data_IF_572904105533
#
_entry.id   IF_572904105533
#
_cell.length_a   1.000
_cell.length_b   1.000
_cell.length_c   1.000
_cell.angle_alpha   90.00
_cell.angle_beta   90.00
_cell.angle_gamma   90.00
#
_symmetry.space_group_name_H-M   'P 1'
#
loop_
_entity.id
_entity.type
_entity.pdbx_description
1 polymer ?
#
# COMPACT_ATOMS: atom_id res chain seq x y z
N UNK A 1 6.63 -75.42 -3.62
CA UNK A 1 6.35 -73.91 -3.37
C UNK A 1 7.88 -73.23 -4.37
N UNK A 2 7.50 -72.84 -5.45
CA UNK A 2 8.54 -72.48 -6.25
C UNK A 2 8.55 -71.04 -5.89
N UNK A 3 10.09 -70.21 -6.12
CA UNK A 3 10.51 -69.07 -6.51
C UNK A 3 9.76 -67.78 -7.41
N UNK A 4 9.01 -68.55 -7.68
CA UNK A 4 7.86 -68.11 -9.36
C UNK A 4 6.71 -67.07 -8.13
N UNK A 5 6.40 -67.57 -7.08
CA UNK A 5 4.72 -67.29 -6.72
C UNK A 5 4.87 -65.70 -5.65
N UNK A 6 6.15 -64.95 -6.05
CA UNK A 6 6.26 -64.32 -4.76
C UNK A 6 5.72 -62.68 -5.83
N UNK A 7 4.89 -61.95 -5.48
CA UNK A 7 4.25 -61.16 -5.79
C UNK A 7 5.14 -59.91 -6.26
N UNK A 8 6.51 -59.52 -6.02
CA UNK A 8 7.33 -58.87 -6.94
C UNK A 8 7.91 -59.14 -8.21
N UNK A 9 7.51 -59.64 -8.67
CA UNK A 9 7.76 -59.88 -10.26
C UNK A 9 6.65 -59.61 -11.03
N UNK A 10 5.39 -58.86 -10.31
CA UNK A 10 4.13 -57.85 -11.04
C UNK A 10 4.48 -56.64 -10.68
N UNK A 11 5.67 -55.98 -10.97
CA UNK A 11 5.56 -54.60 -10.97
C UNK A 11 5.42 -54.28 -12.27
N UNK A 12 4.07 -54.65 -12.30
CA UNK A 12 3.45 -54.12 -13.63
C UNK A 12 4.20 -52.82 -13.72
N UNK A 13 5.11 -52.28 -15.22
CA UNK A 13 4.92 -51.20 -15.83
C UNK A 13 3.95 -49.87 -15.63
N UNK A 14 4.44 -49.44 -13.88
CA UNK A 14 3.60 -47.60 -13.94
C UNK A 14 4.72 -47.35 -15.26
N UNK A 15 3.93 -47.06 -16.43
CA UNK A 15 4.03 -45.74 -17.56
C UNK A 15 4.17 -44.83 -16.30
N UNK A 16 5.45 -44.07 -15.62
CA UNK A 16 5.66 -43.07 -15.64
C UNK A 16 4.68 -42.09 -16.42
N UNK A 17 3.93 -41.35 -16.59
CA UNK A 17 3.50 -40.77 -17.68
C UNK A 17 3.96 -39.16 -16.89
N UNK A 18 5.34 -38.77 -17.49
CA UNK A 18 5.60 -37.69 -17.43
C UNK A 18 5.38 -36.94 -18.08
N UNK A 19 3.98 -36.65 -17.86
CA UNK A 19 2.74 -35.69 -17.93
C UNK A 19 4.31 -34.21 -17.83
N UNK A 20 4.09 -33.85 -19.06
CA UNK A 20 4.28 -32.24 -19.17
C UNK A 20 4.20 -31.31 -17.81
N UNK A 21 4.40 -30.86 -17.22
CA UNK A 21 3.71 -29.84 -16.91
C UNK A 21 3.00 -29.16 -17.42
N UNK A 22 1.98 -29.32 -17.48
CA UNK A 22 0.84 -28.38 -18.40
C UNK A 22 0.84 -27.08 -17.25
N UNK A 23 1.79 -25.76 -17.89
CA UNK A 23 1.16 -24.71 -17.77
C UNK A 23 0.25 -23.99 -17.62
N UNK A 24 -0.62 -24.41 -16.34
CA UNK A 24 -2.08 -23.49 -15.86
C UNK A 24 -1.48 -22.27 -15.78
N UNK A 25 -2.04 -21.53 -17.51
CA UNK A 25 -1.77 -19.82 -17.03
C UNK A 25 -3.51 -19.78 -16.21
N UNK A 26 -3.42 -19.63 -14.76
CA UNK A 26 -3.80 -19.02 -13.93
C UNK A 26 -3.88 -17.71 -14.15
N UNK A 27 -5.09 -17.07 -14.87
CA UNK A 27 -5.07 -15.90 -14.56
C UNK A 27 -4.77 -15.31 -13.28
N UNK A 28 -4.59 -13.87 -12.85
CA UNK A 28 -5.03 -13.91 -11.10
C UNK A 28 -6.54 -13.06 -11.29
N UNK A 29 -7.22 -13.95 -10.10
CA UNK A 29 -8.54 -13.79 -9.73
C UNK A 29 -8.49 -11.83 -9.13
N UNK A 30 -9.31 -11.15 -9.76
CA UNK A 30 -9.29 -9.98 -9.22
C UNK A 30 -9.80 -9.41 -7.64
N UNK A 31 -9.40 -8.39 -7.27
CA UNK A 31 -9.15 -7.98 -6.27
C UNK A 31 -10.02 -6.82 -6.40
N UNK A 32 -11.13 -6.37 -5.08
CA UNK A 32 -11.48 -5.66 -4.90
C UNK A 32 -11.20 -4.46 -5.66
N UNK A 33 -9.95 -3.61 -5.09
CA UNK A 33 -9.43 -2.33 -5.28
C UNK A 33 -9.37 -2.50 -6.75
N UNK A 34 -8.01 -3.69 -6.90
CA UNK A 34 -7.55 -3.23 -8.33
C UNK A 34 -8.41 -3.85 -9.41
N UNK A 35 -9.62 -3.86 -8.92
CA UNK A 35 -10.57 -4.21 -10.30
C UNK A 35 -11.35 -2.61 -10.28
N UNK A 36 -11.44 -1.78 -9.10
CA UNK A 36 -12.41 -0.80 -9.43
C UNK A 36 -11.24 0.70 -9.99
N UNK A 37 -9.75 0.02 -9.60
CA UNK A 37 -8.86 1.22 -10.13
C UNK A 37 -8.72 0.62 -11.76
N UNK A 38 -9.11 -0.49 -12.21
CA UNK A 38 -8.92 -0.79 -13.45
C UNK A 38 -9.91 -0.27 -14.48
N UNK A 39 -11.27 -0.26 -13.60
CA UNK A 39 -12.93 0.22 -14.51
C UNK A 39 -12.35 1.46 -13.97
N UNK A 40 -12.50 2.04 -13.46
CA UNK A 40 -11.66 3.73 -13.17
C UNK A 40 -10.96 4.31 -14.05
N UNK A 41 -9.80 3.90 -14.50
CA UNK A 41 -9.19 4.34 -15.25
C UNK A 41 -9.41 4.01 -17.12
N UNK A 42 -9.77 2.93 -17.19
CA UNK A 42 -10.13 2.61 -18.24
C UNK A 42 -11.73 3.34 -18.72
N UNK A 43 -12.56 4.24 -17.58
CA UNK A 43 -13.62 4.89 -17.51
C UNK A 43 -13.35 5.73 -18.25
N UNK A 44 -12.67 6.45 -17.35
CA UNK A 44 -12.35 7.76 -17.78
C UNK A 44 -11.54 8.22 -19.33
N UNK A 45 -10.54 7.00 -19.10
CA UNK A 45 -10.07 7.35 -20.57
C UNK A 45 -10.71 7.03 -21.85
N UNK A 46 -11.93 6.15 -21.81
CA UNK A 46 -13.06 5.90 -22.85
C UNK A 46 -13.90 6.71 -22.92
N UNK A 47 -13.96 7.79 -21.67
CA UNK A 47 -14.97 9.16 -21.66
C UNK A 47 -14.07 10.49 -22.23
N UNK A 48 -12.65 9.59 -22.47
CA UNK A 48 -11.82 11.42 -23.04
C UNK A 48 -11.84 11.55 -24.06
N UNK A 49 -11.44 10.00 -24.48
CA UNK A 49 -11.26 9.55 -26.20
C UNK A 49 -13.30 9.31 -27.04
N UNK A 50 -14.42 9.51 -26.39
CA UNK A 50 -15.18 9.77 -27.38
C UNK A 50 -15.65 11.25 -26.82
N UNK A 51 -15.18 11.78 -26.06
CA UNK A 51 -15.58 13.18 -25.77
C UNK A 51 -14.55 14.04 -25.77
N UNK A 52 -13.73 14.88 -27.02
CA UNK A 52 -12.68 14.69 -26.74
C UNK A 52 -12.27 16.62 -25.79
N UNK A 53 -13.89 17.18 -25.81
CA UNK A 53 -13.83 18.71 -25.25
C UNK A 53 -14.01 18.11 -23.42
N UNK A 54 -14.58 16.79 -23.06
CA UNK A 54 -14.41 16.70 -21.70
C UNK A 54 -12.54 16.15 -21.50
N UNK A 55 -12.15 15.24 -22.40
CA UNK A 55 -10.69 15.20 -22.28
C UNK A 55 -9.60 16.04 -22.00
N UNK A 56 -9.89 16.88 -22.71
CA UNK A 56 -9.39 18.50 -22.53
C UNK A 56 -9.43 18.93 -21.04
N UNK A 57 -10.64 19.31 -20.67
CA UNK A 57 -11.18 19.56 -19.23
C UNK A 57 -10.71 18.99 -18.07
N UNK A 58 -10.74 17.61 -18.39
CA UNK A 58 -9.80 16.11 -17.22
C UNK A 58 -8.83 16.69 -17.19
N UNK A 59 -8.24 16.78 -18.07
CA UNK A 59 -6.68 17.36 -18.21
C UNK A 59 -6.02 18.47 -17.51
N UNK A 60 -6.89 19.79 -17.92
CA UNK A 60 -6.98 20.86 -17.44
C UNK A 60 -7.10 21.17 -15.85
N UNK A 61 -7.93 20.32 -15.35
CA UNK A 61 -8.31 20.05 -14.04
C UNK A 61 -7.55 19.43 -13.05
N UNK A 62 -7.07 18.49 -13.53
CA UNK A 62 -7.06 17.44 -12.51
C UNK A 62 -5.40 16.62 -13.62
N UNK A 63 -4.61 16.66 -13.96
CA UNK A 63 -3.02 16.64 -14.46
C UNK A 63 -2.00 17.59 -13.53
N UNK A 64 -1.01 17.36 -12.83
CA UNK A 64 -0.16 17.69 -12.43
C UNK A 64 0.33 19.00 -13.47
N UNK A 65 0.13 20.10 -12.82
CA UNK A 65 0.97 21.31 -13.86
C UNK A 65 1.56 22.01 -12.76
N UNK A 66 2.84 21.79 -13.28
CA UNK A 66 3.91 22.91 -12.46
C UNK A 66 4.01 24.57 -13.32
N UNK A 67 3.38 24.83 -14.31
CA UNK A 67 3.14 25.67 -15.08
C UNK A 67 3.11 27.03 -14.10
N UNK A 68 2.42 27.35 -12.89
CA UNK A 68 2.20 28.14 -12.33
C UNK A 68 1.73 27.98 -10.81
N UNK A 69 2.13 29.13 -9.87
CA UNK A 69 1.92 28.67 -8.13
C UNK A 69 0.75 28.43 -7.78
N UNK A 70 -0.85 28.88 -8.87
CA UNK A 70 -2.52 28.19 -8.38
C UNK A 70 -2.34 26.86 -8.52
N UNK A 71 -2.21 26.41 -9.69
CA UNK A 71 -1.66 24.91 -10.34
C UNK A 71 -0.91 24.56 -9.28
N UNK A 72 0.33 24.81 -8.43
CA UNK A 72 0.75 24.08 -7.73
C UNK A 72 0.40 23.71 -6.49
N UNK A 73 -0.52 24.77 -6.08
CA UNK A 73 -1.00 24.34 -4.72
C UNK A 73 -2.20 23.66 -5.15
N UNK A 74 -2.71 22.83 -6.24
CA UNK A 74 -3.86 22.19 -6.09
C UNK A 74 -3.42 20.91 -5.51
N UNK A 75 -3.60 20.78 -4.43
CA UNK A 75 -3.16 18.61 -3.73
C UNK A 75 -3.94 18.16 -4.05
N UNK A 76 -5.11 18.06 -4.95
CA UNK A 76 -5.71 17.11 -5.16
C UNK A 76 -5.59 16.57 -6.61
N UNK A 77 -4.95 17.31 -7.87
CA UNK A 77 -4.05 16.95 -8.46
C UNK A 77 -3.04 15.78 -8.30
N UNK A 78 -2.61 15.43 -7.02
CA UNK A 78 -1.03 14.80 -6.70
C UNK A 78 -2.13 13.20 -6.63
N UNK A 79 -3.23 13.44 -6.47
CA UNK A 79 -4.48 11.76 -6.34
C UNK A 79 -4.86 12.22 -8.19
N UNK A 80 -5.49 12.79 -8.25
CA UNK A 80 -6.33 12.56 -9.75
C UNK A 80 -5.27 12.87 -10.98
N UNK A 81 -4.14 12.79 -10.94
CA UNK A 81 -3.44 12.99 -11.93
C UNK A 81 -3.17 11.38 -12.77
N UNK A 82 -3.59 10.75 -11.86
CA UNK A 82 -3.33 8.93 -11.42
C UNK A 82 -4.17 8.58 -12.19
N UNK A 83 -5.36 8.96 -12.68
CA UNK A 83 -5.97 8.33 -12.85
C UNK A 83 -6.20 9.04 -14.68
N UNK A 84 -5.59 9.98 -15.29
CA UNK A 84 -5.58 10.16 -16.66
C UNK A 84 -4.16 9.50 -17.31
N UNK A 85 -4.80 9.60 -18.76
CA UNK A 85 -3.88 8.56 -19.61
C UNK A 85 -3.79 9.45 -20.88
N UNK A 86 -2.40 9.64 -21.79
CA UNK A 86 -2.55 10.27 -22.62
C UNK A 86 -3.60 9.72 -24.05
N UNK A 87 -4.12 10.42 -24.81
CA UNK A 87 -5.44 10.02 -25.55
C UNK A 87 -4.76 9.73 -26.81
N UNK A 88 -3.60 10.19 -27.21
CA UNK A 88 -2.76 9.82 -28.51
C UNK A 88 -2.19 8.62 -28.40
N UNK A 89 -1.77 7.83 -27.02
CA UNK A 89 -1.13 6.48 -27.05
C UNK A 89 -1.77 5.90 -26.29
N UNK A 90 -2.49 4.63 -26.88
CA UNK A 90 -3.32 3.41 -26.39
C UNK A 90 -2.43 2.63 -25.63
N UNK A 91 -1.42 2.67 -25.89
CA UNK A 91 -0.57 1.85 -25.23
C UNK A 91 0.26 1.99 -23.90
N UNK A 92 0.10 3.68 -23.27
CA UNK A 92 0.45 4.08 -22.44
C UNK A 92 -0.47 3.80 -21.25
N UNK A 93 -1.95 3.58 -21.39
CA UNK A 93 -2.62 2.96 -20.41
C UNK A 93 -2.94 1.42 -20.53
N UNK A 94 -2.76 0.79 -22.07
CA UNK A 94 -2.21 -0.69 -21.89
C UNK A 94 -1.08 -1.03 -20.86
N UNK A 95 -0.25 -1.01 -21.17
CA UNK A 95 0.76 -1.19 -19.78
C UNK A 95 0.83 -0.87 -18.61
N UNK A 96 0.12 0.05 -18.30
CA UNK A 96 -0.51 0.52 -16.46
C UNK A 96 -1.53 -0.30 -16.52
N UNK A 97 -2.37 -0.62 -17.53
CA UNK A 97 -3.46 -1.23 -16.70
C UNK A 97 -2.97 -3.17 -16.29
N UNK A 98 -2.29 -3.36 -17.38
CA UNK A 98 -1.71 -4.54 -17.81
C UNK A 98 -0.66 -5.32 -16.32
N UNK A 99 0.21 -4.17 -15.73
CA UNK A 99 0.76 -3.95 -14.61
C UNK A 99 0.08 -4.43 -13.26
N UNK A 100 -1.07 -3.00 -13.63
CA UNK A 100 -1.77 -3.09 -12.24
C UNK A 100 -2.60 -4.54 -11.80
N UNK A 101 -3.26 -5.22 -13.49
CA UNK A 101 -3.87 -6.29 -13.31
C UNK A 101 -2.71 -7.23 -12.90
N UNK A 102 -1.74 -7.41 -13.39
CA UNK A 102 -0.55 -8.71 -12.92
C UNK A 102 0.02 -8.23 -10.84
N UNK A 103 0.18 -7.28 -10.77
CA UNK A 103 1.28 -6.46 -9.56
C UNK A 103 0.10 -6.47 -8.90
N UNK A 104 -1.12 -6.06 -8.82
CA UNK A 104 -2.07 -5.70 -8.24
C UNK A 104 -2.76 -6.72 -7.27
N UNK A 105 -3.30 -7.84 -7.56
CA UNK A 105 -3.57 -8.67 -6.58
C UNK A 105 -2.89 -9.51 -5.67
N UNK A 106 -1.75 -9.49 -5.75
CA UNK A 106 -1.29 -10.19 -5.05
C UNK A 106 -0.62 -9.09 -3.62
N UNK A 107 -0.39 -7.94 -4.47
CA UNK A 107 -0.45 -7.26 -3.16
C UNK A 107 -1.42 -6.27 -2.45
N UNK A 108 -2.68 -6.56 -3.17
CA UNK A 108 -3.86 -6.43 -2.21
C UNK A 108 -4.34 -7.81 -1.33
N UNK A 109 -3.96 -8.96 -1.55
CA UNK A 109 -4.20 -9.63 -0.96
C UNK A 109 -3.21 -10.13 0.03
N UNK A 110 -2.23 -9.76 -0.04
CA UNK A 110 -1.20 -9.18 1.14
C UNK A 110 -1.45 -8.45 2.19
N UNK A 111 -1.99 -6.75 1.87
CA UNK A 111 -2.05 -6.01 2.70
C UNK A 111 -3.97 -5.83 3.42
N UNK A 112 -4.79 -6.67 2.55
CA UNK A 112 -6.26 -6.02 2.27
C UNK A 112 -5.92 -4.54 1.34
N UNK A 113 -6.94 -4.46 1.06
CA UNK A 113 -7.85 -3.46 -0.08
C UNK A 113 -7.68 -2.16 0.42
N UNK A 114 -8.02 -1.51 1.82
CA UNK A 114 -7.69 -0.35 2.36
C UNK A 114 -6.33 -0.27 2.30
N UNK A 115 -5.13 -0.76 2.90
CA UNK A 115 -4.01 -0.49 2.81
C UNK A 115 -3.02 -0.44 1.23
N UNK A 116 -3.54 -1.41 0.43
CA UNK A 116 -3.31 -1.21 -0.95
C UNK A 116 -3.66 -0.13 -1.89
N UNK A 117 -4.90 0.44 -1.46
CA UNK A 117 -5.59 2.18 -1.95
C UNK A 117 -4.72 2.97 -1.26
N UNK A 118 -4.00 3.27 -0.16
CA UNK A 118 -3.45 4.13 0.61
C UNK A 118 -1.90 3.87 -0.27
N UNK A 119 -1.79 2.43 -0.09
CA UNK A 119 -0.27 2.32 -1.07
C UNK A 119 -0.07 2.99 -2.00
N UNK A 120 -0.99 2.68 -2.86
CA UNK A 120 -1.08 3.19 -4.40
C UNK A 120 -1.05 4.42 -4.97
N UNK A 121 -2.21 5.14 -3.88
CA UNK A 121 -2.55 6.46 -3.85
C UNK A 121 -0.97 7.34 -3.23
N UNK A 122 -0.13 6.80 -2.72
CA UNK A 122 0.95 6.98 -2.09
C UNK A 122 1.77 7.38 -2.88
N UNK A 123 1.96 6.29 -3.60
CA UNK A 123 3.36 5.98 -4.36
C UNK A 123 3.57 7.15 -5.71
N UNK A 124 2.08 6.89 -6.11
CA UNK A 124 1.78 8.00 -7.12
C UNK A 124 1.82 9.30 -6.72
N UNK A 125 1.13 10.15 -5.34
CA UNK A 125 1.24 11.15 -5.09
C UNK A 125 2.77 11.51 -4.78
N UNK A 126 3.56 10.91 -4.61
CA UNK A 126 5.26 11.00 -4.42
C UNK A 126 5.96 11.32 -5.63
N UNK A 127 5.06 10.52 -6.32
CA UNK A 127 5.66 10.86 -7.99
C UNK A 127 5.63 12.44 -8.51
N UNK A 128 4.08 12.75 -8.30
CA UNK A 128 3.44 14.17 -8.80
C UNK A 128 4.56 15.13 -7.74
N UNK A 129 4.01 14.85 -6.84
CA UNK A 129 5.28 15.65 -5.73
C UNK A 129 6.51 16.09 -5.76
N UNK A 130 7.48 14.84 -6.35
CA UNK A 130 8.68 15.18 -6.64
C UNK A 130 9.03 15.83 -8.07
N UNK A 131 7.65 15.39 -9.29
CA UNK A 131 7.65 16.44 -10.02
C UNK A 131 7.85 18.25 -9.97
N UNK A 132 6.59 18.42 -8.86
CA UNK A 132 6.53 19.29 -8.94
C UNK A 132 7.52 20.19 -7.98
N UNK A 133 8.82 19.49 -7.20
CA UNK A 133 9.64 19.87 -6.33
C UNK A 133 11.10 20.40 -7.91
N UNK A 134 11.22 18.92 -8.77
CA UNK A 134 12.27 19.41 -9.39
C UNK A 134 11.36 20.48 -10.44
N UNK A 135 10.26 20.56 -10.88
CA UNK A 135 9.50 21.97 -11.46
C UNK A 135 10.31 23.45 -10.94
N UNK A 136 9.56 23.32 -9.51
CA UNK A 136 9.92 24.22 -8.93
C UNK A 136 11.26 25.24 -8.30
N UNK A 137 12.20 24.38 -8.56
CA UNK A 137 13.99 24.64 -8.68
C UNK A 137 14.48 24.84 -9.60
N UNK A 138 13.26 24.37 -10.61
CA UNK A 138 13.93 24.93 -12.66
C UNK A 138 14.60 23.85 -12.82
N UNK A 139 14.96 22.54 -12.38
CA UNK A 139 15.52 21.58 -13.60
C UNK A 139 14.69 21.11 -13.96
N UNK A 140 13.20 21.32 -14.32
CA UNK A 140 12.43 20.77 -15.08
C UNK A 140 11.97 21.84 -15.76
N UNK A 141 11.75 21.40 -17.42
CA UNK A 141 10.45 22.40 -17.72
C UNK A 141 8.68 21.70 -17.34
N UNK A 142 7.97 22.94 -17.23
CA UNK A 142 6.46 22.89 -16.88
C UNK A 142 5.61 21.89 -17.96
N UNK A 143 5.62 21.13 -17.94
CA UNK A 143 4.87 19.95 -18.56
C UNK A 143 3.64 19.73 -17.54
N UNK A 144 2.29 19.55 -18.56
CA UNK A 144 1.31 18.83 -17.64
C UNK A 144 1.66 17.21 -17.54
N UNK A 145 1.71 16.58 -16.65
CA UNK A 145 1.81 15.15 -16.10
C UNK A 145 0.65 14.25 -15.94
N UNK A 146 0.44 13.13 -16.52
CA UNK A 146 -0.89 12.50 -16.15
C UNK A 146 -0.44 10.64 -16.02
N UNK A 147 -0.79 10.13 -15.84
CA UNK A 147 -0.64 8.23 -15.62
C UNK A 147 -0.69 7.83 -14.56
N UNK A 148 -0.87 6.55 -14.06
CA UNK A 148 -0.92 6.04 -13.17
C UNK A 148 -0.11 5.07 -12.89
N UNK A 149 1.31 5.29 -13.80
CA UNK A 149 2.67 4.90 -13.70
C UNK A 149 3.52 5.02 -12.56
N UNK A 150 3.56 6.14 -12.01
CA UNK A 150 4.30 6.21 -10.34
C UNK A 150 3.38 5.37 -9.67
N UNK A 151 2.40 4.93 -9.50
CA UNK A 151 2.11 4.17 -8.59
C UNK A 151 2.07 2.78 -9.28
N UNK A 152 1.90 2.25 -10.27
CA UNK A 152 1.96 0.94 -10.69
C UNK A 152 4.05 0.52 -10.55
N UNK A 153 4.66 1.66 -10.87
CA UNK A 153 6.11 1.21 -10.67
C UNK A 153 6.74 1.00 -9.02
N UNK A 154 5.29 1.58 -8.25
CA UNK A 154 5.59 1.61 -6.74
C UNK A 154 5.03 0.18 -6.47
N UNK A 155 3.96 -0.54 -7.39
CA UNK A 155 4.01 -2.11 -6.97
C UNK A 155 5.03 -2.76 -7.50
N UNK A 156 5.24 -2.55 -8.73
CA UNK A 156 6.40 -3.09 -9.06
C UNK A 156 7.83 -3.53 -7.94
N UNK A 157 8.30 -2.37 -7.14
CA UNK A 157 8.85 -2.23 -6.45
C UNK A 157 8.95 -3.11 -5.20
N UNK A 158 7.36 -2.84 -4.55
CA UNK A 158 7.09 -3.75 -3.77
C UNK A 158 7.10 -5.01 -3.90
N UNK A 159 6.10 -5.63 -4.83
CA UNK A 159 6.74 -7.00 -5.37
C UNK A 159 8.09 -7.51 -5.87
N UNK A 160 8.84 -6.43 -6.12
CA UNK A 160 10.44 -7.11 -6.13
C UNK A 160 10.95 -7.57 -4.56
N UNK A 161 10.44 -6.73 -3.55
CA UNK A 161 11.06 -7.16 -1.97
C UNK A 161 10.56 -8.36 -1.22
N UNK A 162 8.73 -8.22 -1.73
CA UNK A 162 7.79 -8.83 -1.16
C UNK A 162 7.68 -10.07 -1.49
N UNK A 163 7.62 -10.72 -2.86
CA UNK A 163 7.83 -11.74 -4.09
C UNK A 163 8.65 -11.56 -4.44
N UNK A 164 10.12 -11.89 -4.36
CA UNK A 164 11.37 -11.93 -5.04
C UNK A 164 11.29 -12.68 -5.91
N UNK A 165 10.58 -13.93 -6.06
CA UNK A 165 10.90 -15.36 -7.04
C UNK A 165 9.84 -15.06 -8.08
N UNK A 166 8.86 -13.97 -8.13
CA UNK A 166 7.98 -13.57 -9.00
C UNK A 166 8.74 -13.36 -10.73
N UNK A 167 8.13 -14.40 -11.61
CA UNK A 167 8.42 -13.78 -12.76
C UNK A 167 7.41 -12.75 -13.39
N UNK A 168 7.76 -12.05 -14.10
CA UNK A 168 7.53 -11.08 -15.21
C UNK A 168 7.44 -11.47 -16.66
N UNK A 169 6.86 -11.53 -17.84
CA UNK A 169 6.82 -11.30 -18.61
C UNK A 169 6.93 -10.12 -19.39
N UNK A 170 8.58 -9.66 -20.22
CA UNK A 170 8.40 -8.62 -20.71
C UNK A 170 8.40 -8.92 -22.13
N UNK A 171 7.28 -8.91 -22.98
CA UNK A 171 6.99 -9.30 -24.26
C UNK A 171 7.02 -10.61 -23.86
N UNK A 172 8.02 -11.61 -24.43
CA UNK A 172 7.61 -12.69 -24.41
C UNK A 172 8.97 -13.70 -23.60
N UNK A 173 9.75 -12.95 -22.90
CA UNK A 173 11.04 -12.88 -22.42
C UNK A 173 10.61 -13.28 -20.87
N UNK A 174 10.20 -14.41 -19.90
CA UNK A 174 10.69 -14.49 -18.77
C UNK A 174 11.66 -13.76 -17.58
N UNK A 175 11.23 -12.84 -17.03
CA UNK A 175 12.38 -11.98 -16.12
C UNK A 175 12.00 -11.85 -14.92
N UNK A 176 12.73 -12.07 -13.87
CA UNK A 176 12.86 -11.81 -12.26
C UNK A 176 12.47 -10.25 -11.90
N UNK A 177 11.70 -10.28 -11.26
CA UNK A 177 11.04 -8.80 -10.86
C UNK A 177 11.90 -8.19 -10.15
N UNK A 178 12.92 -8.55 -9.21
CA UNK A 178 13.64 -7.96 -9.24
C UNK A 178 14.96 -7.51 -10.32
N UNK A 179 15.33 -7.95 -11.27
CA UNK A 179 16.02 -7.76 -12.40
C UNK A 179 15.41 -6.73 -13.33
N UNK A 180 13.87 -6.77 -13.28
CA UNK A 180 12.92 -5.79 -13.85
C UNK A 180 13.10 -3.85 -13.28
N UNK A 181 13.24 -4.52 -12.15
CA UNK A 181 12.68 -3.12 -10.63
C UNK A 181 14.32 -2.50 -11.11
N UNK A 182 15.44 -3.20 -11.14
CA UNK A 182 16.60 -2.27 -11.10
C UNK A 182 16.82 -2.15 -12.32
N UNK A 183 16.49 -2.99 -13.86
CA UNK A 183 16.86 -2.47 -14.74
C UNK A 183 15.96 -1.27 -14.92
N UNK A 184 14.46 -1.41 -14.60
CA UNK A 184 13.94 0.08 -14.84
C UNK A 184 14.61 1.58 -14.21
N UNK A 185 14.56 0.90 -12.67
CA UNK A 185 15.27 2.27 -11.74
C UNK A 185 16.05 2.64 -12.22
N UNK A 186 17.63 1.81 -13.30
CA UNK A 186 18.57 2.36 -13.52
C UNK A 186 18.49 3.25 -14.94
N UNK A 187 17.46 3.01 -15.67
CA UNK A 187 17.13 3.67 -17.07
C UNK A 187 16.46 5.06 -16.61
N UNK A 188 15.21 4.79 -15.85
CA UNK A 188 14.64 6.26 -15.49
C UNK A 188 15.51 7.07 -14.91
N UNK A 189 16.89 6.64 -14.06
CA UNK A 189 17.57 7.12 -13.69
C UNK A 189 18.31 8.52 -14.54
N UNK A 190 18.94 7.37 -15.84
CA UNK A 190 19.82 7.82 -17.05
C UNK A 190 19.12 8.91 -17.79
N UNK A 191 17.10 8.53 -17.98
CA UNK A 191 16.89 9.30 -18.21
C UNK A 191 16.54 10.80 -18.01
N UNK A 192 16.18 10.40 -16.63
CA UNK A 192 16.15 12.15 -15.79
C UNK A 192 17.19 13.16 -15.51
N UNK A 193 18.35 12.23 -15.54
CA UNK A 193 19.88 12.88 -15.44
C UNK A 193 20.28 13.48 -17.13
N UNK A 194 19.92 13.00 -18.16
CA UNK A 194 20.07 13.32 -19.48
C UNK A 194 19.01 13.86 -20.14
N UNK A 195 17.77 14.39 -19.08
CA UNK A 195 17.09 15.62 -19.53
C UNK A 195 16.18 14.94 -20.70
N UNK A 196 15.77 13.92 -20.78
CA UNK A 196 14.82 13.17 -22.05
C UNK A 196 13.79 13.84 -22.03
N UNK A 197 13.10 13.94 -23.11
CA UNK A 197 11.82 14.57 -23.58
C UNK A 197 10.59 14.30 -22.52
N UNK A 198 10.82 13.64 -21.98
CA UNK A 198 9.68 12.77 -20.75
C UNK A 198 10.70 12.63 -19.61
N UNK A 199 11.87 13.61 -18.65
CA UNK A 199 12.55 13.72 -17.68
C UNK A 199 11.37 13.75 -16.72
N UNK A 200 10.38 14.66 -16.50
CA UNK A 200 9.20 14.62 -15.78
C UNK A 200 8.55 13.53 -15.10
N UNK A 201 8.24 13.06 -16.36
CA UNK A 201 8.20 11.09 -15.73
C UNK A 201 8.38 10.46 -15.59
N UNK A 202 9.31 10.39 -16.12
CA UNK A 202 10.47 9.45 -15.45
C UNK A 202 10.89 9.83 -14.18
N UNK A 203 10.74 11.00 -13.46
CA UNK A 203 11.03 11.73 -12.08
C UNK A 203 10.02 10.63 -10.93
N UNK A 204 8.99 11.15 -11.28
CA UNK A 204 7.93 10.63 -11.25
C UNK A 204 7.64 9.10 -10.60
N UNK A 205 8.49 8.40 -12.11
CA UNK A 205 8.45 6.68 -11.77
C UNK A 205 9.55 6.30 -10.87
N UNK A 206 10.69 6.91 -10.53
CA UNK A 206 11.77 7.13 -9.59
C UNK A 206 11.42 7.21 -8.54
N UNK A 207 10.05 8.25 -8.10
CA UNK A 207 9.92 9.13 -7.35
C UNK A 207 8.88 7.76 -6.47
N UNK A 208 7.72 6.99 -7.11
CA UNK A 208 7.08 6.24 -7.20
C UNK A 208 7.49 4.77 -6.73
N UNK A 209 8.69 4.19 -7.46
CA UNK A 209 9.38 3.21 -6.68
C UNK A 209 9.85 3.32 -5.26
N UNK A 210 10.72 4.37 -5.05
CA UNK A 210 11.08 4.86 -4.19
C UNK A 210 10.01 5.23 -2.96
N UNK A 211 9.24 5.63 -2.88
CA UNK A 211 7.82 5.16 -2.07
C UNK A 211 7.48 4.24 -1.40
N UNK A 212 7.17 3.27 -2.93
CA UNK A 212 7.39 1.83 -2.71
C UNK A 212 8.12 1.30 -1.76
N UNK A 213 9.41 1.45 -2.21
CA UNK A 213 10.27 0.61 -1.20
C UNK A 213 10.21 1.27 -0.01
N UNK A 214 10.06 2.17 0.52
CA UNK A 214 9.74 2.74 1.59
C UNK A 214 8.71 2.72 2.27
N UNK A 215 7.84 2.65 1.50
CA UNK A 215 6.52 2.24 2.76
C UNK A 215 6.60 0.45 3.02
N UNK A 216 7.22 0.06 2.09
CA UNK A 216 7.62 -1.86 2.77
C UNK A 216 8.20 -1.59 3.93
N UNK A 217 9.25 -1.37 3.49
CA UNK A 217 10.40 -1.49 4.89
C UNK A 217 9.87 -0.90 6.39
N UNK A 218 9.27 0.45 5.84
CA UNK A 218 8.67 1.42 7.30
C UNK A 218 7.73 0.75 7.98
N UNK A 219 6.36 0.19 6.96
CA UNK A 219 5.35 -0.21 7.94
C UNK A 219 5.29 -1.44 8.47
N UNK A 220 6.26 -2.23 8.96
CA UNK A 220 6.44 -2.80 9.99
C UNK A 220 6.91 -2.38 11.33
N UNK A 221 7.74 -1.18 11.36
CA UNK A 221 8.31 -0.67 12.07
C UNK A 221 7.56 -0.10 12.98
N UNK A 222 6.27 0.67 11.77
CA UNK A 222 5.34 1.49 12.40
C UNK A 222 3.92 1.23 13.09
N UNK A 223 4.09 -0.79 12.42
CA UNK A 223 3.12 -1.47 13.59
C UNK A 223 4.02 -2.00 14.85
N UNK A 224 5.36 -2.11 15.15
CA UNK A 224 5.52 -2.42 16.37
C UNK A 224 5.99 -1.02 17.17
N UNK A 225 6.21 0.19 16.54
CA UNK A 225 6.06 1.41 17.53
C UNK A 225 4.54 1.74 17.97
N UNK A 226 3.66 1.29 17.33
CA UNK A 226 2.31 1.97 17.72
C UNK A 226 1.87 0.46 18.31
N UNK A 227 2.24 -0.83 18.80
CA UNK A 227 2.07 -2.07 20.01
C UNK A 227 2.70 -1.79 20.73
N UNK A 228 4.15 -1.30 21.11
CA UNK A 228 5.05 -0.75 21.97
C UNK A 228 4.20 -0.07 22.90
N UNK A 229 3.83 1.51 22.31
CA UNK A 229 2.97 2.44 22.86
C UNK A 229 1.68 2.35 23.04
N UNK A 230 1.10 1.39 22.74
CA UNK A 230 -0.16 0.78 23.56
C UNK A 230 0.31 -0.26 24.69
N UNK A 231 1.17 -1.13 24.41
CA UNK A 231 1.36 -1.84 25.63
C UNK A 231 1.79 -0.91 26.94
N UNK A 232 2.42 0.34 26.38
CA UNK A 232 3.35 0.85 27.73
C UNK A 232 2.05 1.52 28.20
N UNK A 233 0.71 2.20 27.32
CA UNK A 233 -0.32 2.91 27.58
C UNK A 233 -0.83 1.97 28.69
N UNK A 234 -0.54 0.83 28.46
CA UNK A 234 -1.86 -0.25 29.24
C UNK A 234 -0.99 -0.69 30.25
N UNK A 235 0.39 -0.90 30.81
CA UNK A 235 0.82 -1.31 31.73
C UNK A 235 0.77 0.24 33.09
N UNK A 236 0.79 1.49 32.24
CA UNK A 236 0.27 2.56 32.61
C UNK A 236 -0.96 2.69 33.82
N UNK A 237 -1.89 1.68 32.90
CA UNK A 237 -3.14 2.05 33.60
C UNK A 237 -3.58 1.11 34.35
N UNK A 238 -3.34 -0.36 34.38
CA UNK A 238 -3.16 -0.95 35.39
C UNK A 238 -2.61 -0.85 36.24
N UNK A 239 -1.08 -0.24 36.55
CA UNK A 239 -0.19 0.21 37.90
C UNK A 239 -1.22 1.34 38.34
N UNK A 240 -1.78 2.59 37.45
CA UNK A 240 -2.50 3.24 38.10
C UNK A 240 -3.69 2.70 38.93
N UNK A 241 -4.53 1.75 38.27
CA UNK A 241 -5.95 0.62 39.25
C UNK A 241 -5.17 -0.12 40.49
N UNK A 242 -3.93 -0.64 40.24
CA UNK A 242 -3.10 -0.95 41.42
C UNK A 242 -3.50 -0.24 42.40
N UNK A 243 -2.49 0.84 42.10
CA UNK A 243 -2.62 1.84 43.34
C UNK A 243 -3.86 2.59 44.03
N UNK A 244 -4.66 2.80 42.81
CA UNK A 244 -6.24 3.60 43.55
C UNK A 244 -6.86 1.98 44.54
N UNK A 245 -6.83 0.90 44.37
CA UNK A 245 -6.98 -0.31 44.32
C UNK A 245 -6.42 -0.47 45.58
N UNK A 246 -5.08 -0.03 45.90
CA UNK A 246 -4.53 -0.26 47.58
C UNK A 246 -5.26 0.69 48.12
N UNK A 247 -5.12 2.05 47.48
CA UNK A 247 -5.85 3.30 48.06
C UNK A 247 -7.22 3.51 49.02
N UNK A 248 -7.95 2.90 47.92
CA UNK A 248 -9.20 2.52 48.55
C UNK A 248 -9.21 1.22 49.38
N UNK A 249 -8.74 0.45 49.80
CA UNK A 249 -8.29 -0.65 50.34
C UNK A 249 -8.20 -0.02 52.04
N UNK A 250 -7.16 0.93 51.52
CA UNK A 250 -6.55 1.66 52.86
C UNK A 250 -7.89 2.24 53.72
N UNK A 251 -8.61 2.69 52.89
CA UNK A 251 -10.00 3.89 53.07
C UNK A 251 -10.72 2.98 54.10
N UNK A 252 -11.10 1.91 53.33
CA UNK A 252 -12.12 1.35 53.50
C UNK A 252 -11.27 0.57 55.03
N UNK A 253 -10.39 -0.11 55.15
CA UNK A 253 -10.00 -0.63 56.55
C UNK A 253 -10.05 0.56 57.84
N UNK A 254 -10.16 2.17 57.12
CA UNK A 254 -10.19 2.93 57.84
C UNK A 254 -11.22 3.13 58.76
N UNK A 255 -12.28 3.08 57.54
CA UNK A 255 -13.96 3.65 57.65
C UNK A 255 -14.18 2.10 58.67
N UNK A 256 -13.76 1.07 58.78
CA UNK A 256 -14.32 -0.29 59.12
C UNK A 256 -13.45 -0.23 60.40
N UNK A 257 -12.56 0.78 61.22
CA UNK A 257 -12.22 1.22 62.64
C UNK A 257 -12.94 2.10 62.87
N UNK A 258 -12.69 3.52 62.81
CA UNK A 258 -13.13 4.40 62.72
C UNK A 258 -14.40 5.61 62.22
N UNK A 259 -15.66 4.58 61.88
CA UNK A 259 -16.74 4.83 61.11
C UNK A 259 -16.36 6.05 60.30
N UNK A 260 -17.90 5.89 59.03
CA UNK A 260 -18.10 6.59 57.79
C UNK A 260 -17.91 8.02 58.27
N UNK A 261 -17.97 8.60 59.55
CA UNK A 261 -17.76 10.11 59.80
C UNK A 261 -16.09 10.89 59.99
N UNK A 262 -15.18 9.47 60.00
CA UNK A 262 -13.58 9.87 60.10
C UNK A 262 -13.26 10.23 58.27
N UNK A 263 -13.75 10.13 57.68
CA UNK A 263 -13.13 10.20 55.61
C UNK A 263 -13.32 11.99 55.39
N UNK A 264 -11.98 11.90 55.25
CA UNK A 264 -11.90 13.58 54.60
C UNK A 264 -12.38 13.31 53.16
N UNK A 265 -12.26 14.68 52.67
CA UNK A 265 -13.09 15.25 51.52
C UNK A 265 -12.18 14.38 49.99
N UNK A 266 -10.98 14.59 50.20
CA UNK A 266 -10.20 13.86 49.97
C UNK A 266 -10.65 12.08 49.07
N UNK A 267 -10.31 11.54 50.98
CA UNK A 267 -10.87 9.95 50.67
C UNK A 267 -12.20 9.69 49.48
N UNK A 268 -12.99 10.87 50.47
CA UNK A 268 -14.00 10.76 49.55
C UNK A 268 -14.58 10.90 48.14
N UNK A 269 -13.21 11.53 47.57
CA UNK A 269 -13.40 11.91 46.04
C UNK A 269 -12.50 10.26 45.37
N UNK A 270 -11.55 9.74 46.53
CA UNK A 270 -11.33 8.59 45.50
C UNK A 270 -12.34 7.77 45.71
N UNK A 271 -12.80 7.29 46.55
CA UNK A 271 -14.02 6.18 46.74
C UNK A 271 -14.88 6.57 45.39
N UNK A 272 -15.24 7.30 45.29
CA UNK A 272 -16.22 8.46 44.40
C UNK A 272 -15.76 7.43 42.53
N UNK A 273 -14.29 8.15 42.46
CA UNK A 273 -13.73 8.11 41.54
C UNK A 273 -13.42 6.27 41.07
N UNK A 274 -13.18 5.49 42.38
CA UNK A 274 -13.01 4.44 42.29
C UNK A 274 -14.84 3.48 41.85
N UNK A 275 -15.51 3.50 42.57
CA UNK A 275 -16.88 3.36 42.13
C UNK A 275 -17.18 3.80 40.93
N UNK A 276 -17.00 4.91 40.20
CA UNK A 276 -17.29 5.62 38.78
C UNK A 276 -16.39 4.48 37.97
N UNK A 277 -15.85 3.60 38.07
CA UNK A 277 -14.36 3.02 37.14
C UNK A 277 -15.23 1.67 37.29
N UNK A 278 -15.26 1.04 38.23
CA UNK A 278 -16.17 0.00 37.92
C UNK A 278 -17.35 -0.14 37.45
N UNK A 279 -18.09 1.29 37.55
CA UNK A 279 -19.42 0.72 37.25
C UNK A 279 -19.22 1.06 35.40
N UNK A 280 -18.17 1.79 34.70
CA UNK A 280 -18.00 1.49 33.62
C UNK A 280 -17.70 0.43 33.13
N UNK A 281 -16.93 -0.57 33.73
CA UNK A 281 -16.21 -1.77 33.73
C UNK A 281 -17.12 -2.42 33.41
N UNK A 282 -18.57 -2.35 34.40
CA UNK A 282 -19.81 -3.22 34.01
C UNK A 282 -20.58 -3.02 32.67
N UNK A 283 -20.30 -2.15 32.15
CA UNK A 283 -20.87 -1.73 30.82
C UNK A 283 -20.36 -1.77 29.79
N UNK A 284 -19.21 -2.22 29.78
CA UNK A 284 -18.40 -2.35 28.54
C UNK A 284 -18.48 -4.29 27.91
#
# INVERSE_FOLDING_TARGET
MGLYDRDYTQAGERQEHYGMPQMRFNLPRLMPVVKWLLIANISIFVAGVLFPKLGVALEDWFAVDGGSWSTKLQFWRLVTYQFLHSRSGALHIFFNMLALFFLGPPLERHWGSRRFLSFYLICGASGGLFYLLLNTIGFLTPVPMIGASGSVLGLLAACAILFPHMVIFVFFFPLAIRVAAVVLTFMFFLLVVTRSNNAGGEAAHLAGMAAGVAYVLLMPRLGQFRLKRRAGSWEKSVEQQRLLQVEVDRILAKVHREGLHSLTGKEKKILKKATQMELRRQKM
#
